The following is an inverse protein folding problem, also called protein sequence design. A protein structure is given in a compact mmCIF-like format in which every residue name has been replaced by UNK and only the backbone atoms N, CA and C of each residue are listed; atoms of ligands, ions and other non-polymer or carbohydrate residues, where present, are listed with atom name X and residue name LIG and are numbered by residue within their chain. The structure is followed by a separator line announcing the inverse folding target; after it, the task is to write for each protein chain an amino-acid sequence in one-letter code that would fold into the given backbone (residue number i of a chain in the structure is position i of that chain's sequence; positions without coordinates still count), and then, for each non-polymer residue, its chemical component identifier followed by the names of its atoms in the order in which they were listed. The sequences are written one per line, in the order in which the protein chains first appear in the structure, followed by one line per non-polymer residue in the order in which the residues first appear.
data_IF_999723625184
#
_entry.id   IF_999723625184
#
_cell.length_a   1.000
_cell.length_b   1.000
_cell.length_c   1.000
_cell.angle_alpha   90.00
_cell.angle_beta   90.00
_cell.angle_gamma   90.00
#
_symmetry.space_group_name_H-M   'P 1'
#
loop_
_entity.id
_entity.type
_entity.pdbx_description
1 polymer ?
#
# COMPACT_ATOMS: atom_id res chain seq x y z
N UNK A 1 -1.13 2.34 -13.50
CA UNK A 1 -1.29 1.01 -14.35
C UNK A 1 0.31 0.39 -14.91
N UNK A 2 0.73 -0.72 -15.23
CA UNK A 2 2.56 -0.86 -15.38
C UNK A 2 2.27 -0.79 -16.88
N UNK A 3 3.63 -0.16 -16.39
CA UNK A 3 4.54 -0.10 -18.12
C UNK A 3 5.12 -0.81 -18.80
N UNK A 4 4.69 -1.83 -18.37
CA UNK A 4 5.32 -3.41 -19.15
C UNK A 4 4.27 -4.24 -18.56
N UNK A 5 4.07 -5.54 -19.19
CA UNK A 5 3.18 -6.55 -19.41
C UNK A 5 3.81 -7.34 -17.82
N UNK A 6 2.83 -8.07 -17.08
CA UNK A 6 2.43 -8.74 -15.76
C UNK A 6 3.39 -10.02 -16.30
N UNK A 7 4.25 -10.40 -16.65
CA UNK A 7 4.48 -11.68 -17.15
C UNK A 7 6.21 -12.22 -16.23
N UNK A 8 6.29 -13.54 -16.00
CA UNK A 8 7.02 -13.99 -15.31
C UNK A 8 8.56 -13.05 -16.16
N UNK A 9 9.89 -12.92 -15.20
CA UNK A 9 10.92 -12.26 -16.14
C UNK A 9 10.75 -11.34 -16.04
N UNK A 10 9.78 -10.27 -15.83
CA UNK A 10 9.62 -8.43 -15.96
C UNK A 10 9.30 -8.10 -14.56
N UNK A 11 9.58 -6.75 -14.50
CA UNK A 11 9.31 -5.60 -13.63
C UNK A 11 8.21 -4.64 -13.81
N UNK A 12 7.29 -4.65 -13.90
CA UNK A 12 6.38 -3.68 -13.76
C UNK A 12 6.19 -2.87 -12.75
N UNK A 13 6.39 -1.59 -13.75
CA UNK A 13 5.78 -0.61 -12.66
C UNK A 13 4.92 0.19 -13.16
N UNK A 14 4.56 0.53 -11.51
CA UNK A 14 2.87 1.54 -11.52
C UNK A 14 3.07 2.39 -10.90
N UNK A 15 2.36 3.73 -11.09
CA UNK A 15 2.41 4.82 -10.51
C UNK A 15 0.71 5.09 -10.32
N UNK A 16 0.65 5.23 -9.14
CA UNK A 16 -0.80 5.22 -8.36
C UNK A 16 -1.00 6.59 -7.14
N UNK A 17 -1.96 6.90 -7.60
CA UNK A 17 -2.34 8.28 -7.09
C UNK A 17 -3.69 7.67 -6.18
N UNK A 18 -3.61 8.28 -5.04
CA UNK A 18 -4.69 8.77 -4.20
C UNK A 18 -4.96 9.68 -3.70
N UNK A 19 -6.48 10.34 -3.95
CA UNK A 19 -6.74 11.23 -3.21
C UNK A 19 -6.79 11.48 -1.80
N UNK A 20 -6.71 12.89 -1.56
CA UNK A 20 -7.21 13.67 0.02
C UNK A 20 -8.68 13.00 0.56
N UNK A 21 -8.54 12.78 1.57
CA UNK A 21 -9.62 12.87 1.85
C UNK A 21 -10.46 11.27 3.30
N UNK A 22 -11.83 10.90 3.33
CA UNK A 22 -11.71 9.78 4.04
C UNK A 22 -13.49 9.61 4.13
N UNK A 23 -13.71 8.54 4.43
CA UNK A 23 -14.83 7.84 4.56
C UNK A 23 -15.22 7.94 6.10
N UNK A 24 -16.83 8.70 7.08
CA UNK A 24 -16.56 8.48 8.49
C UNK A 24 -15.09 8.38 9.10
N UNK A 25 -14.37 9.01 8.95
CA UNK A 25 -13.15 9.43 9.57
C UNK A 25 -12.05 8.61 8.82
N UNK A 26 -12.34 7.14 8.40
CA UNK A 26 -11.60 6.00 7.80
C UNK A 26 -10.79 6.87 6.31
N UNK A 27 -8.90 7.23 6.32
CA UNK A 27 -8.61 7.84 5.48
C UNK A 27 -8.78 7.45 3.91
N UNK A 28 -8.58 7.73 2.70
CA UNK A 28 -8.69 6.82 1.55
C UNK A 28 -7.51 5.97 1.07
N UNK A 29 -7.86 5.04 0.22
CA UNK A 29 -6.55 4.09 0.46
C UNK A 29 -6.92 3.32 -0.50
N UNK A 30 -5.79 1.96 -0.94
CA UNK A 30 -6.21 1.34 -1.76
C UNK A 30 -7.01 0.10 -1.32
N UNK A 31 -7.46 -1.14 -2.42
CA UNK A 31 -8.35 -1.96 -1.88
C UNK A 31 -7.01 -3.10 -1.13
N UNK A 32 -6.03 -2.86 -0.67
CA UNK A 32 -4.92 -3.77 -0.12
C UNK A 32 -4.78 -5.85 -0.68
N UNK A 33 -3.74 -5.89 -1.46
CA UNK A 33 -3.45 -6.84 -1.52
C UNK A 33 -2.52 -8.06 -1.06
N UNK A 34 -2.20 -9.55 -0.98
CA UNK A 34 -1.00 -10.17 -0.91
C UNK A 34 -1.07 -10.58 -2.50
N UNK A 35 0.80 -10.75 -2.54
CA UNK A 35 1.04 -11.76 -3.92
C UNK A 35 1.08 -13.17 -3.61
N UNK A 36 -0.33 -13.33 -4.28
CA UNK A 36 -0.15 -15.16 -4.64
C UNK A 36 1.37 -16.20 -4.64
N UNK A 37 2.16 -15.45 -5.45
CA UNK A 37 3.78 -16.04 -5.49
C UNK A 37 4.50 -15.08 -4.23
N UNK A 38 5.00 -15.52 -3.46
CA UNK A 38 5.55 -15.03 -2.26
C UNK A 38 6.89 -13.85 -2.90
N UNK A 39 6.53 -12.51 -3.22
CA UNK A 39 8.11 -11.79 -3.79
C UNK A 39 8.07 -10.75 -2.91
N UNK A 40 9.57 -10.03 -3.30
CA UNK A 40 9.34 -8.70 -2.36
C UNK A 40 8.89 -7.63 -3.62
N UNK A 41 8.52 -6.57 -3.25
CA UNK A 41 8.20 -5.54 -4.08
C UNK A 41 8.73 -3.89 -3.02
N UNK A 42 9.36 -3.32 -3.90
CA UNK A 42 10.01 -1.79 -3.81
C UNK A 42 8.97 -0.72 -3.88
N UNK A 43 8.24 -0.02 -3.21
CA UNK A 43 7.63 1.44 -3.05
C UNK A 43 8.53 2.80 -2.79
N UNK A 44 8.21 3.81 -3.42
CA UNK A 44 8.61 4.74 -3.83
C UNK A 44 7.73 5.89 -4.05
N UNK A 45 8.04 7.01 -2.81
CA UNK A 45 6.97 7.96 -2.84
C UNK A 45 7.74 9.45 -3.64
N UNK A 46 6.23 10.02 -4.22
CA UNK A 46 6.79 10.69 -5.35
C UNK A 46 6.43 12.00 -5.34
N UNK A 47 4.93 12.26 -4.60
CA UNK A 47 4.13 13.28 -3.94
C UNK A 47 3.59 12.98 -2.98
N UNK A 48 3.47 14.27 -2.12
CA UNK A 48 2.09 14.08 -0.92
C UNK A 48 3.16 13.30 0.04
N UNK A 49 1.61 13.56 1.19
CA UNK A 49 1.90 12.22 2.24
C UNK A 49 1.08 11.30 2.43
N UNK A 50 1.61 9.64 2.61
CA UNK A 50 1.10 8.86 2.53
C UNK A 50 2.24 7.68 3.16
N UNK A 51 1.66 6.56 2.76
CA UNK A 51 2.40 5.36 3.77
C UNK A 51 1.13 3.90 3.31
N UNK A 52 2.33 2.76 3.99
CA UNK A 52 1.61 1.57 3.30
C UNK A 52 1.77 0.91 4.96
N UNK A 53 -0.12 0.14 5.05
CA UNK A 53 -0.14 -0.78 6.39
C UNK A 53 0.41 -2.02 5.79
N UNK A 54 1.75 -2.57 6.29
CA UNK A 54 2.02 -4.18 5.98
C UNK A 54 1.38 -5.46 7.22
N UNK A 55 0.58 -6.34 7.05
CA UNK A 55 -0.07 -7.32 7.37
C UNK A 55 0.30 -8.64 6.97
N UNK A 56 1.06 -9.82 8.01
CA UNK A 56 1.56 -11.26 7.55
C UNK A 56 0.33 -12.12 8.13
N UNK A 57 -0.81 -11.47 8.65
CA UNK A 57 -2.04 -12.25 9.00
C UNK A 57 -1.84 -12.30 10.31
N UNK A 58 -0.87 -11.93 11.45
CA UNK A 58 -0.51 -11.73 12.99
C UNK A 58 0.18 -10.54 13.30
N UNK A 59 1.41 -9.84 12.51
CA UNK A 59 1.84 -8.86 12.88
C UNK A 59 1.55 -7.82 11.58
N UNK A 60 1.40 -6.52 12.57
CA UNK A 60 1.71 -5.11 11.74
C UNK A 60 2.92 -4.52 11.61
N UNK A 61 2.64 -3.78 10.33
CA UNK A 61 3.50 -2.55 10.42
C UNK A 61 2.86 -1.57 9.63
N UNK A 62 3.97 -0.47 9.94
CA UNK A 62 3.54 1.33 9.09
C UNK A 62 4.68 1.56 8.74
N UNK A 63 4.52 2.08 7.14
CA UNK A 63 5.64 2.50 6.50
C UNK A 63 5.67 3.56 6.33
N UNK A 64 5.84 5.20 6.32
CA UNK A 64 6.04 5.88 5.79
C UNK A 64 6.84 6.23 4.21
N UNK A 65 5.92 6.67 3.31
CA UNK A 65 6.41 6.65 1.98
C UNK A 65 6.29 8.03 1.32
N UNK A 66 6.77 9.09 2.25
CA UNK A 66 6.87 10.23 1.60
C UNK A 66 8.22 10.23 0.16
N UNK A 67 7.89 11.55 -0.34
CA UNK A 67 8.31 11.62 -1.38
C UNK A 67 9.94 11.67 -1.09
N UNK A 68 10.76 10.99 -1.78
CA UNK A 68 11.99 10.45 -1.62
C UNK A 68 12.54 9.27 -1.14
N UNK A 69 11.64 8.58 -0.32
CA UNK A 69 11.85 7.47 0.83
C UNK A 69 11.55 6.06 -0.52
N UNK A 70 11.94 4.97 0.37
CA UNK A 70 12.39 3.34 -0.73
C UNK A 70 11.38 2.82 0.72
N UNK A 71 10.36 2.29 0.08
CA UNK A 71 9.20 0.97 1.24
C UNK A 71 9.57 -0.37 0.49
N UNK A 72 10.38 -0.96 1.44
CA UNK A 72 10.94 -2.33 1.16
C UNK A 72 9.63 -3.09 1.52
N UNK A 73 8.70 -4.22 0.47
CA UNK A 73 7.23 -5.03 1.10
C UNK A 73 7.95 -6.23 0.91
N UNK A 74 8.31 -6.57 2.37
CA UNK A 74 8.79 -8.26 2.00
C UNK A 74 7.75 -9.56 1.67
N UNK A 75 8.39 -10.80 0.79
CA UNK A 75 7.44 -11.83 0.64
C UNK A 75 6.21 -11.97 1.49
N UNK A 76 5.32 -12.26 1.43
CA UNK A 76 4.04 -12.90 1.97
C UNK A 76 3.24 -11.76 3.00
N UNK A 77 4.04 -10.77 3.00
CA UNK A 77 3.26 -9.46 3.09
C UNK A 77 1.83 -8.74 2.67
N UNK A 78 0.77 -8.62 3.51
CA UNK A 78 -0.06 -7.82 2.28
C UNK A 78 -0.07 -6.26 2.72
N UNK A 79 -0.30 -6.00 1.64
CA UNK A 79 -0.08 -4.23 1.65
C UNK A 79 -1.07 -2.89 1.39
N UNK A 80 -1.31 -2.62 2.41
CA UNK A 80 -2.70 -1.29 1.64
C UNK A 80 -1.78 0.30 1.92
N UNK A 81 -1.93 1.02 0.62
CA UNK A 81 -1.41 2.59 0.61
C UNK A 81 -2.57 3.57 1.18
N UNK A 82 -2.00 4.20 1.98
CA UNK A 82 -3.17 5.11 2.19
C UNK A 82 -2.50 6.71 2.34
N UNK A 83 -3.35 7.70 1.88
CA UNK A 83 -3.36 8.91 1.74
C UNK A 83 -3.45 9.72 3.17
N UNK A 84 -2.21 10.08 3.62
CA UNK A 84 -2.51 10.76 4.84
C UNK A 84 -2.60 11.86 5.08
N UNK A 85 -2.02 12.74 3.89
CA UNK A 85 -2.08 14.23 3.70
C UNK A 85 -3.59 14.66 3.46
N UNK A 86 -3.11 16.39 3.04
CA UNK A 86 -4.24 17.08 2.36
C UNK A 86 -4.13 17.15 1.02
N UNK A 87 -3.38 16.63 0.51
CA UNK A 87 -3.01 16.77 -1.32
C UNK A 87 -3.03 15.15 -2.00
N UNK A 88 -3.04 15.11 -3.18
CA UNK A 88 -2.80 13.72 -3.79
C UNK A 88 -1.51 12.93 -3.52
N UNK A 89 -1.67 12.00 -2.86
CA UNK A 89 -0.67 10.94 -2.87
C UNK A 89 -0.38 10.13 -3.84
N UNK A 90 1.10 10.15 -4.22
CA UNK A 90 1.88 9.59 -5.37
C UNK A 90 2.99 8.95 -5.28
N UNK A 91 2.57 7.55 -5.76
CA UNK A 91 3.85 6.59 -5.59
C UNK A 91 3.98 6.12 -6.88
N UNK A 92 5.21 5.09 -6.49
CA UNK A 92 5.68 4.07 -7.71
C UNK A 92 6.20 3.05 -7.15
N UNK A 93 5.59 1.97 -7.61
CA UNK A 93 5.67 0.57 -7.43
C UNK A 93 6.57 -0.27 -8.01
N UNK A 94 7.57 -0.46 -7.79
CA UNK A 94 8.02 -1.94 -8.65
C UNK A 94 7.81 -3.33 -8.18
N UNK A 95 7.79 -4.21 -8.65
CA UNK A 95 7.17 -5.97 -8.42
C UNK A 95 7.55 -6.73 -9.48
N UNK A 96 7.76 -7.93 -9.40
CA UNK A 96 7.92 -9.01 -9.98
C UNK A 96 6.43 -9.24 -10.79
N UNK A 97 6.79 -9.69 -12.28
CA UNK A 97 5.39 -9.87 -12.90
C UNK A 97 4.88 -11.55 -12.12
N UNK A 98 5.58 -12.13 -12.01
CA UNK A 98 5.04 -13.19 -11.35
C UNK A 98 4.47 -13.43 -10.63
N UNK A 99 4.63 -11.96 -9.79
CA UNK A 99 3.54 -11.80 -7.76
C UNK A 99 1.85 -12.08 -8.04
N UNK A 100 1.54 -12.20 -8.64
CA UNK A 100 -0.34 -12.00 -9.09
C UNK A 100 -0.53 -11.08 -7.74
N UNK A 101 -2.02 -10.45 -7.59
CA UNK A 101 -2.63 -10.02 -7.01
C UNK A 101 -3.62 -10.54 -6.21
N UNK A 102 -3.35 -10.70 -5.20
CA UNK A 102 -5.00 -11.49 -4.37
C UNK A 102 -5.58 -10.82 -3.23
N UNK A 103 -6.85 -10.20 -4.07
CA UNK A 103 -7.88 -9.01 -2.95
C UNK A 103 -8.57 -9.74 -2.03
N UNK A 104 -8.90 -11.36 -2.42
CA UNK A 104 -9.70 -11.55 -1.74
C UNK A 104 -8.69 -11.58 -0.40
N UNK A 105 -7.47 -12.13 -0.31
CA UNK A 105 -7.19 -12.70 0.82
C UNK A 105 -7.10 -11.25 2.14
N UNK A 106 -7.26 -10.31 1.45
CA UNK A 106 -7.44 -8.88 2.29
C UNK A 106 -9.09 -9.09 2.71
N UNK A 107 -9.83 -9.17 1.83
CA UNK A 107 -11.15 -9.45 2.50
C UNK A 107 -11.57 -10.10 3.55
N UNK A 108 -11.20 -11.61 3.68
CA UNK A 108 -11.02 -12.42 4.07
C UNK A 108 -10.30 -12.41 5.59
N UNK A 109 -9.00 -11.91 5.51
CA UNK A 109 -8.26 -11.52 6.78
C UNK A 109 -7.92 -10.37 7.51
N UNK A 110 -8.56 -8.89 6.37
CA UNK A 110 -7.85 -7.47 6.86
C UNK A 110 -6.89 -7.25 6.63
N UNK A 111 -6.64 -6.32 7.30
CA UNK A 111 -5.32 -5.38 7.89
C UNK A 111 -4.47 -5.31 8.48
N UNK A 112 -5.21 -5.56 9.49
CA UNK A 112 -4.71 -5.85 11.24
C UNK A 112 -4.79 -3.89 11.48
N UNK A 113 -4.70 -3.36 10.81
CA UNK A 113 -4.88 -1.72 11.05
C UNK A 113 -5.37 -1.32 10.61
N UNK A 114 -6.12 0.42 10.71
CA UNK A 114 -6.90 0.75 10.02
C UNK A 114 -6.58 2.33 10.25
N UNK A 115 -6.49 3.09 9.86
CA UNK A 115 -6.10 4.73 9.45
C UNK A 115 -7.03 5.58 9.54
N UNK A 116 -7.53 6.32 10.41
CA UNK A 116 -8.41 7.35 10.65
C UNK A 116 -7.70 8.78 10.57
N UNK A 117 -8.55 9.61 10.59
CA UNK A 117 -8.55 10.71 10.85
C UNK A 117 -8.69 11.69 12.44
N UNK A 118 -7.58 11.98 12.70
CA UNK A 118 -7.14 12.18 14.14
C UNK A 118 -6.58 14.20 13.86
N UNK A 119 -7.65 14.69 14.71
CA UNK A 119 -7.57 16.03 13.95
C UNK A 119 -6.91 17.33 12.48
N UNK A 120 -5.60 17.28 12.99
CA UNK A 120 -4.47 17.53 11.34
C UNK A 120 -3.84 16.43 10.85
N UNK A 121 -4.11 15.39 11.71
CA UNK A 121 -3.06 14.27 11.52
C UNK A 121 -3.94 12.99 11.62
N UNK A 122 -2.84 11.64 11.90
CA UNK A 122 -3.85 10.45 11.54
C UNK A 122 -3.64 9.59 12.68
N UNK A 123 -4.57 8.30 12.60
CA UNK A 123 -4.53 7.15 14.03
C UNK A 123 -4.15 5.85 13.28
N UNK A 124 -3.49 4.89 13.89
CA UNK A 124 -3.64 3.75 13.43
C UNK A 124 -4.31 3.11 14.56
N UNK A 125 -5.21 2.24 14.06
CA UNK A 125 -6.24 1.56 14.66
C UNK A 125 -6.30 -0.09 15.29
N UNK A 126 -5.64 -0.85 16.21
CA UNK A 126 -5.93 -2.04 15.92
C UNK A 126 -6.98 -2.59 15.41
N UNK A 127 -7.57 -3.95 14.73
CA UNK A 127 -8.61 -4.37 14.34
C UNK A 127 -8.62 -5.81 14.32
#
# INVERSE_FOLDING_TARGET
SSLVPESNRELPQSITTIFPGNCDGELYMTKGHQHPDPQGEIYYGLEGQGGIILFDGKKTSWLDITPGKIGYIPPGWAHRSINTGQTPYKFLAVYPGCAGHDYQWVLDNGMGLRAFKSNNNFELIEF
#
